data_IF_165294218111
#
_entry.id   IF_165294218111
#
_cell.length_a   1.000
_cell.length_b   1.000
_cell.length_c   1.000
_cell.angle_alpha   90.00
_cell.angle_beta   90.00
_cell.angle_gamma   90.00
#
_symmetry.space_group_name_H-M   'P 1'
#
loop_
_entity.id
_entity.type
_entity.pdbx_description
1 polymer ?
#
# COMPACT_ATOMS: atom_id res chain seq x y z
N UNK A 1 5.00 -3.99 -7.52
CA UNK A 1 5.50 -2.56 -6.62
C UNK A 1 6.13 -1.83 -7.61
N UNK A 2 7.15 -1.61 -8.76
CA UNK A 2 7.60 -0.57 -9.09
C UNK A 2 7.11 -0.69 -10.85
N UNK A 3 6.36 0.54 -11.17
CA UNK A 3 5.61 0.52 -12.35
C UNK A 3 6.25 0.60 -13.46
N UNK A 4 7.13 -0.89 -13.90
CA UNK A 4 7.81 -1.25 -15.01
C UNK A 4 7.69 -0.71 -16.10
N UNK A 5 6.84 -1.19 -16.55
CA UNK A 5 6.16 -1.09 -17.76
C UNK A 5 5.48 0.12 -17.81
N UNK A 6 4.85 0.74 -17.85
CA UNK A 6 4.79 2.69 -18.02
C UNK A 6 6.05 3.03 -18.23
N UNK A 7 6.98 2.59 -17.12
CA UNK A 7 8.14 3.79 -17.26
C UNK A 7 9.50 2.85 -18.67
N UNK A 8 9.22 1.83 -18.69
CA UNK A 8 10.06 1.16 -20.00
C UNK A 8 8.83 1.58 -21.33
N UNK A 9 7.84 2.07 -21.70
CA UNK A 9 6.74 2.29 -22.51
C UNK A 9 7.43 4.23 -22.78
N UNK A 10 7.64 4.37 -21.55
CA UNK A 10 8.48 6.28 -21.77
C UNK A 10 10.15 6.21 -22.28
N UNK A 11 10.90 5.80 -21.28
CA UNK A 11 12.04 5.93 -21.11
C UNK A 11 12.85 4.93 -22.18
N UNK A 12 12.26 3.54 -22.26
CA UNK A 12 12.83 2.21 -22.77
C UNK A 12 13.49 1.46 -21.89
N UNK A 13 13.22 0.11 -22.75
CA UNK A 13 13.46 -0.37 -21.44
C UNK A 13 14.70 -1.10 -21.09
N UNK A 14 16.19 -0.31 -22.23
CA UNK A 14 17.39 -0.53 -21.75
C UNK A 14 17.61 0.58 -20.94
N UNK A 15 16.72 1.44 -20.30
CA UNK A 15 16.97 2.88 -19.75
C UNK A 15 16.03 2.92 -18.46
N UNK A 16 15.76 1.25 -18.28
CA UNK A 16 15.01 1.45 -17.14
C UNK A 16 16.13 -0.23 -15.92
N UNK A 17 16.71 0.27 -15.07
CA UNK A 17 17.59 -0.61 -14.31
C UNK A 17 17.10 -0.75 -12.48
N UNK A 18 16.81 -2.33 -12.07
CA UNK A 18 16.70 -2.64 -10.92
C UNK A 18 17.54 -3.23 -9.99
N UNK A 19 18.12 -2.02 -9.19
CA UNK A 19 18.79 -2.68 -8.24
C UNK A 19 18.50 -3.31 -6.72
N UNK A 20 18.90 -4.70 -6.49
CA UNK A 20 18.52 -5.06 -5.15
C UNK A 20 19.62 -5.35 -4.43
N UNK A 21 19.58 -5.33 -2.97
CA UNK A 21 20.45 -5.46 -2.01
C UNK A 21 19.58 -6.34 -0.65
N UNK A 22 20.73 -6.79 0.16
CA UNK A 22 20.83 -6.92 1.05
C UNK A 22 19.74 -6.24 2.25
N UNK A 23 18.70 -6.41 2.65
CA UNK A 23 17.32 -6.20 3.54
C UNK A 23 18.24 -6.25 4.76
N UNK A 24 18.54 -6.88 4.99
CA UNK A 24 19.30 -7.42 6.35
C UNK A 24 20.82 -7.20 6.85
N UNK A 25 21.38 -6.69 5.67
CA UNK A 25 23.04 -6.25 5.31
C UNK A 25 23.47 -4.92 6.39
N UNK A 26 24.40 -4.33 6.23
CA UNK A 26 24.83 -3.08 6.23
C UNK A 26 24.39 -1.81 5.33
N UNK A 27 23.57 -0.79 5.46
CA UNK A 27 22.91 -0.30 5.38
C UNK A 27 24.22 0.84 3.83
N UNK A 28 25.51 1.26 4.59
CA UNK A 28 26.38 1.59 3.98
C UNK A 28 27.62 0.16 3.02
N UNK A 29 26.77 -0.81 3.31
CA UNK A 29 27.42 -1.87 2.16
C UNK A 29 26.44 -1.66 0.98
N UNK A 30 25.35 -1.89 1.06
CA UNK A 30 24.00 -1.67 -0.17
C UNK A 30 24.37 -0.20 -0.83
N UNK A 31 25.02 0.81 0.15
CA UNK A 31 25.31 1.98 -0.55
C UNK A 31 26.62 2.16 -1.26
N UNK A 32 27.83 1.04 -0.67
CA UNK A 32 28.56 1.04 -1.82
C UNK A 32 28.16 0.74 -3.52
N UNK A 33 27.60 -0.93 -2.97
CA UNK A 33 26.80 -2.00 -4.05
C UNK A 33 26.29 -0.68 -4.92
N UNK A 34 25.43 -0.03 -4.60
CA UNK A 34 24.59 1.18 -5.12
C UNK A 34 25.46 1.97 -5.90
N UNK A 35 26.64 2.71 -5.53
CA UNK A 35 27.39 3.47 -6.16
C UNK A 35 27.70 2.67 -7.61
N UNK A 36 28.15 1.53 -6.99
CA UNK A 36 29.13 0.58 -8.00
C UNK A 36 28.57 0.47 -9.40
N UNK A 37 26.67 -0.04 -8.82
CA UNK A 37 26.01 -0.45 -9.70
C UNK A 37 25.44 1.16 -10.69
N UNK A 38 25.30 2.43 -10.00
CA UNK A 38 25.41 3.45 -10.82
C UNK A 38 26.38 3.62 -12.18
N UNK A 39 27.74 3.50 -11.63
CA UNK A 39 28.81 3.65 -12.26
C UNK A 39 28.92 2.90 -13.82
N UNK A 40 28.24 1.61 -13.73
CA UNK A 40 28.02 0.65 -14.50
C UNK A 40 27.26 1.11 -15.54
N UNK A 41 25.63 1.46 -14.67
CA UNK A 41 24.43 2.41 -15.54
C UNK A 41 25.06 2.93 -16.81
N UNK A 42 25.74 4.15 -16.07
CA UNK A 42 26.27 5.48 -16.80
C UNK A 42 27.19 4.89 -17.90
N UNK A 43 27.78 3.88 -17.76
CA UNK A 43 28.96 3.27 -18.76
C UNK A 43 28.11 2.43 -19.69
N UNK A 44 27.00 1.87 -19.53
CA UNK A 44 26.72 1.19 -20.34
C UNK A 44 25.67 1.90 -21.66
N UNK A 45 25.00 3.02 -20.71
CA UNK A 45 23.77 3.99 -21.46
C UNK A 45 24.62 5.26 -22.06
N UNK A 46 25.95 5.33 -21.77
CA UNK A 46 26.11 6.87 -21.83
C UNK A 46 25.85 8.01 -21.64
N UNK A 47 24.75 7.97 -20.27
CA UNK A 47 24.54 8.65 -19.66
C UNK A 47 25.45 9.20 -18.55
N UNK A 48 25.08 11.17 -18.26
CA UNK A 48 26.00 11.32 -17.33
C UNK A 48 25.58 11.36 -15.92
N UNK A 49 24.41 11.54 -15.83
CA UNK A 49 23.21 11.30 -14.59
C UNK A 49 22.20 10.02 -14.35
N UNK A 50 22.30 9.35 -13.57
CA UNK A 50 20.62 8.78 -13.71
C UNK A 50 19.52 9.19 -12.45
N UNK A 51 18.20 9.29 -12.66
CA UNK A 51 17.37 9.26 -11.56
C UNK A 51 16.91 7.87 -10.65
N UNK A 52 16.63 8.07 -9.27
CA UNK A 52 16.71 7.19 -8.31
C UNK A 52 15.09 7.02 -8.05
N UNK A 53 14.59 5.93 -8.17
CA UNK A 53 13.17 5.74 -7.60
C UNK A 53 13.37 5.00 -6.21
N UNK A 54 13.60 5.19 -5.10
CA UNK A 54 13.85 4.38 -3.67
C UNK A 54 12.25 4.22 -3.35
N UNK A 55 12.15 2.72 -2.99
CA UNK A 55 11.15 2.56 -3.04
C UNK A 55 11.24 1.36 -1.20
N UNK A 56 10.37 1.47 -0.32
CA UNK A 56 10.58 1.30 1.29
C UNK A 56 11.96 1.48 1.67
N UNK A 57 12.63 0.08 2.32
CA UNK A 57 13.32 0.40 2.91
C UNK A 57 14.89 0.67 1.66
N UNK A 58 14.48 0.70 0.18
CA UNK A 58 15.17 1.67 -0.26
C UNK A 58 15.93 2.81 -0.31
N UNK A 59 15.08 3.46 0.82
CA UNK A 59 14.68 4.72 1.27
C UNK A 59 16.29 4.87 2.20
N UNK A 60 16.22 3.89 2.86
CA UNK A 60 17.31 3.57 3.84
C UNK A 60 18.58 3.55 3.47
N UNK A 61 18.59 3.08 1.96
CA UNK A 61 19.90 2.66 1.53
C UNK A 61 20.59 3.83 0.34
N UNK A 62 19.04 4.68 0.16
CA UNK A 62 19.52 5.97 -0.53
C UNK A 62 19.92 6.88 0.49
N UNK A 63 19.75 7.13 1.81
CA UNK A 63 20.22 8.31 2.55
C UNK A 63 21.47 7.94 2.68
N UNK A 64 21.90 6.60 3.10
CA UNK A 64 23.26 5.57 3.51
C UNK A 64 24.26 6.18 2.16
N UNK A 65 23.71 6.24 1.13
CA UNK A 65 24.42 6.53 -0.28
C UNK A 65 25.09 8.12 -0.26
N UNK A 66 23.60 8.88 0.47
CA UNK A 66 24.13 10.65 -0.25
C UNK A 66 24.90 10.75 1.44
N UNK A 67 24.94 10.42 2.09
CA UNK A 67 25.60 10.43 3.68
C UNK A 67 26.91 9.49 3.05
N UNK A 68 26.91 8.66 2.23
CA UNK A 68 28.28 7.97 2.38
C UNK A 68 29.18 8.84 0.96
N UNK A 69 28.51 10.02 -0.10
CA UNK A 69 28.94 10.23 -1.49
C UNK A 69 28.59 11.68 -1.38
N UNK A 70 28.83 12.57 -0.45
CA UNK A 70 28.07 13.29 -0.42
C UNK A 70 28.15 14.97 -2.05
N UNK A 71 29.07 14.27 -2.35
CA UNK A 71 29.84 15.53 -3.55
C UNK A 71 29.57 14.48 -4.78
N UNK A 72 28.65 13.44 -5.05
CA UNK A 72 27.56 12.64 -6.33
C UNK A 72 27.27 13.72 -6.86
N UNK A 73 28.03 14.01 -8.35
CA UNK A 73 27.18 14.48 -9.47
C UNK A 73 26.14 13.33 -10.30
N UNK A 74 26.78 12.47 -10.04
CA UNK A 74 25.91 11.33 -11.11
C UNK A 74 24.41 11.02 -10.64
N UNK A 75 23.67 11.39 -9.91
CA UNK A 75 21.94 11.86 -9.30
C UNK A 75 21.66 13.21 -10.28
N UNK A 76 20.50 13.09 -10.97
CA UNK A 76 19.97 14.09 -11.42
C UNK A 76 18.47 14.68 -10.42
N UNK A 77 17.98 13.13 -10.14
CA UNK A 77 16.70 13.27 -9.29
C UNK A 77 16.62 12.27 -9.10
N UNK A 78 15.51 12.13 -7.61
CA UNK A 78 15.24 11.05 -6.73
C UNK A 78 13.94 11.27 -6.35
N UNK A 79 12.70 10.62 -6.33
CA UNK A 79 11.61 10.53 -6.17
C UNK A 79 11.27 9.16 -5.00
N UNK A 80 11.27 9.51 -4.16
CA UNK A 80 10.68 8.41 -3.19
C UNK A 80 9.41 8.32 -2.70
N UNK A 81 9.16 7.25 -2.88
CA UNK A 81 7.72 6.58 -3.14
C UNK A 81 7.97 5.53 -1.97
N UNK A 82 7.14 5.58 -0.45
CA UNK A 82 7.12 5.22 0.58
C UNK A 82 8.14 4.53 1.14
N UNK A 83 9.52 5.58 0.92
CA UNK A 83 10.74 5.42 1.43
C UNK A 83 11.35 5.63 2.74
N UNK A 84 12.02 4.42 3.50
CA UNK A 84 12.21 4.65 4.87
C UNK A 84 13.18 5.40 4.73
N UNK A 85 13.51 6.79 5.09
CA UNK A 85 14.13 7.95 5.12
C UNK A 85 15.26 8.32 6.63
N UNK A 86 13.91 7.52 7.46
CA UNK A 86 14.96 7.74 8.92
C UNK A 86 14.49 6.27 8.97
N UNK A 87 14.39 5.15 8.96
CA UNK A 87 14.42 4.32 9.23
C UNK A 87 12.61 3.52 9.74
N UNK A 88 12.68 2.65 10.51
CA UNK A 88 11.57 2.67 11.14
C UNK A 88 11.66 1.89 12.32
N UNK A 89 10.86 2.71 13.60
CA UNK A 89 11.07 2.26 14.44
C UNK A 89 10.25 0.55 15.33
N UNK A 90 9.73 -0.15 14.08
CA UNK A 90 8.65 -0.75 14.24
C UNK A 90 9.68 -2.38 14.75
N UNK A 91 10.53 -2.54 14.19
CA UNK A 91 11.43 -3.35 15.17
C UNK A 91 11.77 -3.54 16.52
N UNK A 92 12.48 -2.36 16.41
CA UNK A 92 12.81 -2.21 18.31
C UNK A 92 11.43 -2.01 18.71
N UNK A 93 10.33 -1.19 18.69
CA UNK A 93 9.37 -1.19 19.36
C UNK A 93 8.59 -2.71 19.88
N UNK A 94 8.88 -3.40 18.94
CA UNK A 94 8.37 -5.46 19.27
C UNK A 94 9.66 -5.78 19.77
N UNK A 95 10.68 -5.65 19.80
CA UNK A 95 12.00 -6.51 20.88
C UNK A 95 11.67 -5.31 22.31
N UNK A 96 11.19 -4.49 22.14
CA UNK A 96 10.69 -3.54 23.65
C UNK A 96 9.73 -3.73 24.14
N UNK A 97 8.73 -5.22 23.55
CA UNK A 97 7.53 -5.19 24.45
C UNK A 97 6.42 -4.31 23.93
N UNK A 98 6.43 -3.29 23.22
CA UNK A 98 5.40 -2.24 23.31
C UNK A 98 3.79 -2.91 22.85
N UNK A 99 3.17 -2.02 22.87
CA UNK A 99 1.88 -2.06 22.70
C UNK A 99 1.31 -1.62 21.23
N UNK A 100 2.46 -1.72 20.45
CA UNK A 100 2.14 -2.10 19.10
C UNK A 100 0.58 -1.88 18.54
N UNK A 101 0.83 -3.54 18.91
CA UNK A 101 -0.48 -4.34 18.95
C UNK A 101 -1.26 -4.53 20.28
N UNK A 102 -2.13 -3.42 20.15
CA UNK A 102 -3.16 -3.35 20.89
C UNK A 102 -3.83 -4.20 21.34
N UNK A 103 -3.94 -4.58 22.49
CA UNK A 103 -4.98 -6.04 22.60
C UNK A 103 -6.61 -5.75 21.89
N UNK A 104 -6.92 -4.49 21.79
CA UNK A 104 -7.64 -4.03 20.53
C UNK A 104 -7.34 -5.32 19.17
N UNK A 105 -6.26 -4.25 18.85
CA UNK A 105 -5.76 -4.75 17.11
C UNK A 105 -5.70 -6.28 17.49
N UNK A 106 -4.90 -6.60 18.46
CA UNK A 106 -4.69 -8.50 18.10
C UNK A 106 -5.80 -9.36 18.39
N UNK A 107 -6.86 -8.87 18.99
CA UNK A 107 -8.13 -9.29 18.97
C UNK A 107 -9.28 -9.07 18.14
N UNK A 108 -9.32 -8.01 17.39
CA UNK A 108 -10.41 -7.34 16.36
C UNK A 108 -9.77 -7.48 14.88
N UNK A 109 -8.96 -7.05 14.98
CA UNK A 109 -8.29 -6.74 13.69
C UNK A 109 -7.31 -7.31 12.83
N UNK A 110 -6.14 -7.87 13.71
CA UNK A 110 -5.23 -8.17 13.36
C UNK A 110 -5.33 -9.69 12.67
N UNK A 111 -6.26 -10.85 13.11
CA UNK A 111 -6.69 -12.11 12.62
C UNK A 111 -7.56 -11.72 10.81
N UNK A 112 -8.27 -10.62 10.94
CA UNK A 112 -9.03 -10.53 9.86
C UNK A 112 -7.90 -10.04 8.69
N UNK A 113 -7.03 -8.97 9.33
CA UNK A 113 -5.88 -8.77 8.25
C UNK A 113 -4.44 -9.94 8.02
N UNK A 114 -4.78 -10.83 8.49
CA UNK A 114 -4.08 -12.30 8.63
C UNK A 114 -4.74 -12.77 7.40
N UNK A 115 -6.02 -13.40 7.06
CA UNK A 115 -6.72 -13.89 6.87
C UNK A 115 -7.50 -13.80 5.66
N UNK A 116 -7.61 -12.37 5.25
CA UNK A 116 -8.69 -11.79 4.61
C UNK A 116 -10.02 -11.67 5.11
N UNK A 117 -10.51 -10.21 4.87
CA UNK A 117 -11.68 -9.87 5.34
C UNK A 117 -12.94 -10.58 5.11
N UNK A 118 -12.55 -11.28 4.08
CA UNK A 118 -13.70 -12.08 3.26
C UNK A 118 -14.27 -13.86 3.95
N UNK A 119 -12.98 -14.28 4.65
CA UNK A 119 -13.03 -15.91 4.98
C UNK A 119 -13.27 -15.68 6.57
N UNK A 120 -14.37 -16.53 6.77
CA UNK A 120 -15.45 -16.99 7.62
C UNK A 120 -14.30 -17.50 8.75
N UNK A 121 -12.83 -18.20 8.66
CA UNK A 121 -12.25 -18.24 9.17
C UNK A 121 -11.43 -17.34 10.04
N UNK A 122 -11.38 -16.20 9.80
CA UNK A 122 -11.28 -14.77 10.59
C UNK A 122 -11.27 -14.77 11.93
N UNK A 123 -12.87 -15.49 12.11
CA UNK A 123 -13.73 -15.12 13.31
C UNK A 123 -13.40 -16.11 13.98
N UNK A 124 -13.71 -17.65 13.32
CA UNK A 124 -13.62 -18.87 13.88
C UNK A 124 -12.04 -19.22 14.58
N UNK A 125 -10.86 -18.59 14.43
CA UNK A 125 -9.48 -18.16 14.80
C UNK A 125 -9.52 -18.01 16.29
N UNK A 126 -10.67 -16.49 16.48
CA UNK A 126 -10.58 -16.36 18.11
C UNK A 126 -11.47 -17.44 18.86
N UNK A 127 -12.04 -18.44 18.46
CA UNK A 127 -13.12 -19.67 18.81
C UNK A 127 -11.94 -20.33 19.46
N UNK A 128 -11.69 -20.94 17.76
CA UNK A 128 -10.41 -22.02 18.33
C UNK A 128 -9.14 -22.09 18.88
N UNK A 129 -8.61 -20.74 19.24
CA UNK A 129 -7.04 -20.52 20.15
C UNK A 129 -7.39 -20.97 21.56
N UNK A 130 -8.88 -21.12 21.88
CA UNK A 130 -9.23 -21.52 23.26
C UNK A 130 -9.42 -22.88 23.83
N UNK A 131 -9.04 -23.84 22.39
CA UNK A 131 -9.57 -25.46 22.49
C UNK A 131 -8.26 -26.42 21.78
N UNK A 132 -7.24 -25.40 21.03
CA UNK A 132 -6.50 -26.47 20.22
C UNK A 132 -4.98 -26.63 20.82
N UNK A 133 -4.00 -27.43 21.13
CA UNK A 133 -2.95 -28.21 21.80
C UNK A 133 -2.23 -27.08 21.15
N UNK A 134 -1.38 -26.67 22.04
CA UNK A 134 -0.68 -25.69 22.21
C UNK A 134 0.77 -25.59 21.07
N UNK A 135 1.31 -26.71 20.64
CA UNK A 135 1.68 -27.11 19.59
C UNK A 135 1.49 -26.42 18.23
N UNK A 136 -0.21 -26.95 17.95
CA UNK A 136 -0.42 -26.64 16.32
C UNK A 136 -1.20 -24.48 16.89
N UNK A 137 -1.16 -24.13 18.16
CA UNK A 137 -0.94 -22.84 18.36
C UNK A 137 0.48 -22.14 18.18
N UNK A 138 1.29 -22.59 18.05
CA UNK A 138 2.81 -22.35 17.59
C UNK A 138 3.26 -22.40 16.32
N UNK A 139 2.51 -23.43 15.63
CA UNK A 139 2.73 -23.57 13.87
C UNK A 139 1.53 -22.62 13.59
N UNK A 140 0.78 -22.36 14.12
CA UNK A 140 -0.06 -21.03 13.53
C UNK A 140 -0.02 -20.06 13.90
N UNK A 141 0.88 -19.82 15.18
CA UNK A 141 2.20 -18.81 15.60
C UNK A 141 2.98 -18.56 14.88
N UNK A 142 3.52 -19.38 14.55
CA UNK A 142 4.86 -19.28 13.19
C UNK A 142 4.42 -18.45 12.33
N UNK A 143 2.95 -19.19 11.49
CA UNK A 143 2.68 -18.97 10.07
C UNK A 143 1.60 -17.18 10.39
N UNK A 144 1.41 -16.73 11.63
CA UNK A 144 0.56 -15.81 12.28
C UNK A 144 1.94 -15.04 12.40
N UNK A 145 2.98 -14.85 13.11
CA UNK A 145 4.19 -14.28 13.35
C UNK A 145 4.90 -13.93 11.88
N UNK A 146 5.06 -15.08 10.65
CA UNK A 146 5.29 -14.83 9.43
C UNK A 146 4.52 -13.40 9.25
N UNK A 147 3.41 -14.10 9.31
CA UNK A 147 2.27 -12.70 8.51
C UNK A 147 2.12 -11.66 9.69
N UNK A 148 2.40 -11.51 10.75
CA UNK A 148 2.17 -10.37 11.52
C UNK A 148 3.54 -9.47 11.21
N UNK A 149 4.70 -10.75 11.46
CA UNK A 149 6.03 -9.43 10.84
C UNK A 149 5.90 -9.06 9.66
N UNK A 150 4.91 -9.37 8.46
CA UNK A 150 4.74 -9.00 7.63
C UNK A 150 3.57 -7.90 7.42
N UNK A 151 2.44 -7.90 8.37
CA UNK A 151 1.83 -6.72 8.77
C UNK A 151 2.80 -5.54 9.34
N UNK A 152 3.50 -5.91 10.47
CA UNK A 152 4.68 -5.03 11.39
C UNK A 152 5.54 -4.19 9.96
N UNK A 153 5.90 -5.09 9.37
CA UNK A 153 6.84 -4.67 8.32
C UNK A 153 5.54 -3.63 7.30
N UNK A 154 5.11 -3.65 7.11
CA UNK A 154 3.90 -2.96 6.61
C UNK A 154 3.56 -1.91 7.21
N UNK A 155 3.72 -1.53 8.24
CA UNK A 155 4.11 0.03 8.72
C UNK A 155 5.17 0.85 8.78
N UNK A 156 5.24 1.87 7.99
CA UNK A 156 5.93 3.22 8.33
C UNK A 156 5.59 3.99 8.40
N UNK A 157 6.32 5.13 9.31
CA UNK A 157 5.27 6.33 9.61
C UNK A 157 6.05 7.09 8.68
N UNK A 158 4.94 7.85 9.19
CA UNK A 158 4.52 9.12 8.14
C UNK A 158 5.91 10.29 8.39
N UNK A 159 6.03 9.74 9.92
CA UNK A 159 7.79 10.77 10.08
C UNK A 159 8.96 10.31 9.20
N UNK A 160 8.78 9.05 9.19
CA UNK A 160 9.92 8.78 8.31
C UNK A 160 10.12 9.14 7.04
N UNK A 161 8.58 8.75 6.60
CA UNK A 161 8.56 8.74 4.58
C UNK A 161 8.52 10.41 4.30
N UNK A 162 7.60 11.16 5.00
CA UNK A 162 8.12 12.79 5.13
C UNK A 162 9.45 13.45 5.55
N UNK A 163 9.80 12.77 6.32
CA UNK A 163 10.81 13.11 7.26
C UNK A 163 10.28 14.47 8.18
N UNK A 164 10.01 14.40 9.20
CA UNK A 164 9.69 15.20 10.18
C UNK A 164 8.08 15.54 10.00
N UNK A 165 7.48 15.20 8.64
CA UNK A 165 5.67 15.37 8.80
C UNK A 165 4.82 14.67 9.86
N UNK A 166 3.97 15.30 10.60
CA UNK A 166 3.10 14.60 11.48
C UNK A 166 2.00 13.87 11.39
N UNK A 167 1.11 12.88 11.60
CA UNK A 167 0.22 12.11 11.99
C UNK A 167 -0.55 12.24 12.88
N UNK A 168 -1.52 12.18 13.13
CA UNK A 168 -2.65 11.44 14.59
C UNK A 168 -2.66 9.89 14.79
N UNK A 169 -2.38 9.85 15.71
CA UNK A 169 -2.96 8.36 16.08
C UNK A 169 -4.31 7.85 14.97
N UNK A 170 -4.58 6.32 15.14
CA UNK A 170 -5.25 5.88 14.03
C UNK A 170 -7.14 6.58 14.92
N UNK A 171 -7.80 6.78 13.41
CA UNK A 171 -9.23 7.62 14.46
C UNK A 171 -9.31 8.78 15.03
N UNK A 172 -8.12 9.28 14.72
CA UNK A 172 -8.13 10.97 16.29
C UNK A 172 -7.68 12.04 14.88
N UNK A 173 -8.01 12.85 14.98
CA UNK A 173 -7.97 13.98 14.53
C UNK A 173 -7.28 15.12 15.49
N UNK A 174 -6.61 16.22 14.70
CA UNK A 174 -5.98 17.61 15.35
C UNK A 174 -6.99 18.34 15.26
N UNK A 175 -6.99 19.05 17.01
CA UNK A 175 -7.79 19.55 17.67
C UNK A 175 -8.48 20.93 16.65
N UNK A 176 -8.90 21.49 17.17
CA UNK A 176 -9.73 22.34 16.78
C UNK A 176 -9.18 23.92 17.05
N UNK A 177 -8.20 24.65 16.30
CA UNK A 177 -7.30 25.63 16.46
C UNK A 177 -6.01 25.42 16.46
N UNK A 178 -5.31 23.75 15.66
CA UNK A 178 -4.44 23.11 16.00
C UNK A 178 -3.28 24.25 15.08
N UNK A 179 -2.05 24.38 15.36
CA UNK A 179 -1.35 25.56 15.18
C UNK A 179 0.03 24.67 14.15
N UNK A 180 0.26 24.67 12.89
CA UNK A 180 0.84 23.76 12.39
C UNK A 180 2.22 24.27 12.59
N UNK A 181 3.28 23.31 12.35
CA UNK A 181 4.67 23.54 12.63
C UNK A 181 5.20 23.61 11.21
N UNK A 182 4.92 25.43 10.74
CA UNK A 182 5.41 25.85 9.12
C UNK A 182 7.20 26.06 9.18
N UNK A 183 7.49 24.94 9.92
CA UNK A 183 9.56 24.51 9.54
C UNK A 183 10.30 24.84 8.23
N UNK A 184 9.51 24.20 7.59
CA UNK A 184 9.60 23.96 6.09
C UNK A 184 9.31 25.11 5.19
N UNK A 185 7.79 24.91 5.11
CA UNK A 185 7.21 26.18 3.88
C UNK A 185 6.74 27.43 4.62
N UNK A 186 7.49 28.13 4.43
CA UNK A 186 7.18 29.38 4.76
C UNK A 186 5.92 30.85 4.23
N UNK A 187 5.28 30.24 2.76
CA UNK A 187 3.87 30.71 2.50
C UNK A 187 3.07 30.71 3.48
N UNK A 188 2.54 31.55 4.38
CA UNK A 188 1.39 31.17 4.69
C UNK A 188 -0.07 31.08 3.91
N UNK A 189 0.37 31.59 2.72
CA UNK A 189 -1.22 31.13 2.02
C UNK A 189 -0.64 29.47 1.60
N UNK A 190 -0.31 28.77 2.02
CA UNK A 190 -0.23 27.21 1.43
C UNK A 190 -0.41 26.63 2.63
N UNK A 191 -1.38 25.97 2.50
CA UNK A 191 -2.34 24.72 3.23
C UNK A 191 -1.80 23.39 3.03
N UNK A 192 -1.12 22.85 4.03
CA UNK A 192 -0.81 21.36 4.03
C UNK A 192 -1.19 20.37 5.69
N UNK A 193 -2.64 21.30 5.62
CA UNK A 193 -3.42 20.55 6.51
C UNK A 193 -4.16 19.54 6.19
N UNK A 194 -4.05 18.53 6.13
CA UNK A 194 -4.72 17.50 5.46
C UNK A 194 -6.25 17.75 5.26
N UNK A 195 -7.41 17.72 4.55
CA UNK A 195 -9.04 18.24 4.81
C UNK A 195 -9.26 17.33 6.23
N UNK A 196 -8.99 16.71 6.14
CA UNK A 196 -9.85 15.41 7.47
C UNK A 196 -8.70 15.32 8.66
N UNK A 197 -8.10 16.74 8.90
CA UNK A 197 -6.96 16.85 10.02
C UNK A 197 -6.11 15.71 10.51
N UNK A 198 -5.79 14.83 9.88
CA UNK A 198 -4.47 13.76 10.56
C UNK A 198 -3.93 13.72 10.14
N UNK A 199 -3.01 14.48 8.96
CA UNK A 199 -1.79 14.87 8.92
C UNK A 199 -1.42 16.19 8.47
N UNK A 200 -0.20 16.61 9.63
CA UNK A 200 0.63 18.25 9.10
C UNK A 200 2.23 18.05 8.49
N UNK A 201 1.99 18.26 7.06
CA UNK A 201 2.71 17.85 5.97
C UNK A 201 3.68 19.48 6.17
N UNK A 202 3.77 20.21 6.90
CA UNK A 202 4.44 21.54 6.90
C UNK A 202 5.74 21.05 7.78
N UNK A 203 4.87 20.37 8.45
CA UNK A 203 6.40 19.31 9.81
C UNK A 203 7.72 18.67 8.73
N UNK A 204 6.74 18.55 8.04
CA UNK A 204 8.24 17.39 6.83
C UNK A 204 9.05 18.60 6.18
N UNK A 205 10.27 17.80 6.03
CA UNK A 205 11.52 18.51 5.18
C UNK A 205 10.90 19.36 3.87
N UNK A 206 10.01 18.93 2.70
CA UNK A 206 9.68 18.78 1.50
C UNK A 206 8.02 18.82 1.64
N UNK A 207 7.57 19.97 1.92
CA UNK A 207 6.32 19.70 2.32
C UNK A 207 5.31 20.16 0.55
N UNK A 208 5.98 20.91 -0.07
CA UNK A 208 5.87 21.54 -1.19
C UNK A 208 6.01 20.23 -2.52
N UNK A 209 6.92 19.23 -2.17
CA UNK A 209 7.13 17.97 -2.67
C UNK A 209 6.85 16.58 -2.12
N UNK A 210 6.03 16.77 -1.06
CA UNK A 210 5.80 15.55 -0.90
C UNK A 210 3.86 15.13 -0.91
N UNK A 211 3.42 13.88 -1.39
CA UNK A 211 1.83 13.79 -1.71
C UNK A 211 1.55 12.63 -0.74
N UNK A 212 0.56 12.64 -0.24
CA UNK A 212 -0.26 11.55 0.90
C UNK A 212 -1.19 11.03 0.45
N UNK A 213 -0.94 9.72 0.84
CA UNK A 213 -2.03 9.06 0.43
C UNK A 213 -2.86 8.13 1.36
N UNK A 214 -4.06 8.66 2.14
CA UNK A 214 -4.62 8.02 3.33
C UNK A 214 -5.44 6.72 3.28
N UNK A 215 -5.88 5.95 4.09
CA UNK A 215 -6.27 4.75 4.05
C UNK A 215 -4.99 3.78 3.39
N UNK A 216 -3.86 4.03 3.36
CA UNK A 216 -3.11 2.85 2.45
C UNK A 216 -2.08 2.00 2.94
N UNK A 217 -2.20 0.99 3.24
CA UNK A 217 -1.17 0.04 3.54
C UNK A 217 0.35 0.28 2.87
N UNK A 218 1.26 0.28 3.70
CA UNK A 218 2.28 0.79 2.63
C UNK A 218 2.57 -0.62 1.59
N UNK A 219 2.56 -1.91 1.91
CA UNK A 219 2.78 -3.00 0.39
C UNK A 219 1.72 -3.01 -0.11
N UNK A 220 0.26 -2.44 -0.15
CA UNK A 220 -0.63 -1.80 -0.98
C UNK A 220 0.01 -0.63 -2.31
N UNK A 221 0.61 -0.49 -1.85
CA UNK A 221 0.93 1.05 -3.02
C UNK A 221 1.05 0.50 -4.18
N UNK A 222 1.46 -0.88 -4.29
CA UNK A 222 2.17 -1.47 -5.82
C UNK A 222 0.27 -1.61 -6.71
N UNK A 223 -0.95 -1.71 -5.68
CA UNK A 223 -1.73 -1.38 -5.97
C UNK A 223 -2.63 0.04 -6.79
N UNK A 224 -1.80 0.64 -5.56
CA UNK A 224 -2.03 1.98 -6.16
C UNK A 224 -1.80 2.98 -6.97
N UNK A 225 -2.43 2.45 -8.80
CA UNK A 225 -1.91 3.33 -9.74
C UNK A 225 -2.58 4.23 -9.92
N UNK A 226 -3.07 5.35 -9.05
CA UNK A 226 -2.83 6.62 -8.71
C UNK A 226 -1.63 7.19 -8.16
N UNK A 227 -0.92 6.58 -7.22
CA UNK A 227 -0.02 6.77 -6.58
C UNK A 227 1.53 6.73 -7.93
N UNK A 228 1.09 5.21 -8.28
CA UNK A 228 2.03 4.87 -9.25
C UNK A 228 2.82 5.78 -10.66
N UNK A 229 1.75 6.35 -10.56
CA UNK A 229 1.36 7.34 -12.30
C UNK A 229 1.61 8.59 -11.71
N UNK A 230 1.85 9.01 -10.20
CA UNK A 230 2.55 10.60 -9.66
C UNK A 230 3.64 10.34 -9.50
N UNK A 231 4.28 8.69 -9.12
CA UNK A 231 5.88 8.72 -9.38
C UNK A 231 6.54 8.32 -10.28
N UNK A 232 5.57 7.63 -11.28
CA UNK A 232 5.87 7.81 -13.10
C UNK A 232 6.33 9.23 -13.26
N UNK A 233 5.44 9.88 -13.50
CA UNK A 233 5.23 11.57 -14.22
C UNK A 233 6.35 12.48 -13.16
N UNK A 234 6.50 12.57 -11.83
CA UNK A 234 7.17 12.96 -11.45
C UNK A 234 9.31 12.60 -11.61
N UNK A 235 9.00 11.10 -12.04
CA UNK A 235 10.44 10.63 -12.41
C UNK A 235 10.93 11.33 -13.90
N UNK A 236 9.96 10.98 -14.94
CA UNK A 236 9.86 11.49 -15.99
C UNK A 236 9.44 13.06 -16.32
N UNK A 237 9.28 13.85 -15.33
CA UNK A 237 9.09 15.05 -15.62
C UNK A 237 10.63 15.87 -16.05
N UNK A 238 10.93 16.68 -16.77
CA UNK A 238 11.97 17.54 -17.66
C UNK A 238 11.89 18.50 -16.51
N UNK A 239 10.94 18.68 -15.52
CA UNK A 239 10.74 20.16 -14.40
C UNK A 239 10.54 20.01 -13.49
N UNK A 240 11.02 20.58 -12.25
CA UNK A 240 10.61 20.50 -11.04
C UNK A 240 8.88 20.45 -11.04
N UNK A 241 8.21 19.78 -10.30
CA UNK A 241 6.97 19.68 -9.92
C UNK A 241 6.73 20.16 -8.65
N UNK A 242 5.82 20.66 -8.02
CA UNK A 242 5.14 20.94 -6.84
C UNK A 242 3.98 20.18 -6.78
N UNK A 243 3.25 20.39 -5.41
CA UNK A 243 1.77 20.07 -4.77
C UNK A 243 1.04 20.93 -5.59
N UNK A 244 1.58 21.69 -6.17
CA UNK A 244 0.82 22.90 -6.95
C UNK A 244 0.63 22.75 -8.54
N UNK A 245 1.54 22.16 -9.04
CA UNK A 245 1.92 22.24 -10.54
C UNK A 245 0.61 21.09 -11.47
N UNK A 246 -0.08 20.72 -10.65
CA UNK A 246 -1.37 19.71 -11.17
C UNK A 246 -2.28 19.38 -10.16
N UNK A 247 -2.89 20.36 -9.38
CA UNK A 247 -3.71 19.76 -8.10
C UNK A 247 -4.83 19.01 -8.49
N UNK A 248 -5.23 19.33 -10.00
CA UNK A 248 -6.92 18.38 -10.32
C UNK A 248 -5.98 17.09 -10.58
N UNK A 249 -5.52 16.80 -10.78
CA UNK A 249 -4.70 15.41 -11.31
C UNK A 249 -3.93 14.77 -9.96
N UNK A 250 -3.07 16.00 -9.57
CA UNK A 250 -2.50 14.89 -8.28
C UNK A 250 -2.13 15.89 -7.05
N UNK A 251 -3.55 15.67 -6.22
CA UNK A 251 -3.54 16.82 -5.11
C UNK A 251 -2.83 15.71 -4.17
N UNK A 252 -2.35 17.09 -3.29
CA UNK A 252 -1.33 16.55 -2.15
C UNK A 252 -2.35 15.25 -1.27
N UNK A 253 -3.23 15.52 -0.86
CA UNK A 253 -4.15 14.26 -0.14
C UNK A 253 -4.96 13.69 -0.86
N UNK A 254 -4.62 12.95 -1.51
CA UNK A 254 -5.59 11.46 -1.57
C UNK A 254 -5.92 10.79 -1.09
N UNK A 255 -6.76 9.46 -1.80
CA UNK A 255 -7.42 8.57 -1.06
C UNK A 255 -6.57 7.21 -1.45
N UNK A 256 -7.07 6.01 -0.92
CA UNK A 256 -6.56 4.79 -1.38
C UNK A 256 -7.04 4.60 -2.55
N UNK A 257 -6.35 3.67 -3.58
CA UNK A 257 -7.39 2.88 -4.44
C UNK A 257 -6.91 1.36 -4.59
N UNK A 258 -6.93 0.42 -4.64
CA UNK A 258 -6.39 -0.85 -5.21
C UNK A 258 -7.04 -1.59 -6.66
N UNK A 259 -6.14 -1.19 -7.64
CA UNK A 259 -6.43 -1.36 -8.84
C UNK A 259 -5.65 -2.76 -9.49
N UNK A 260 -4.49 -3.75 -8.44
CA UNK A 260 -3.49 -4.75 -8.45
C UNK A 260 -4.14 -5.76 -9.01
N UNK A 261 -5.19 -6.62 -8.82
CA UNK A 261 -6.02 -7.70 -8.96
C UNK A 261 -6.96 -7.42 -10.69
N UNK A 262 -7.58 -5.77 -10.71
CA UNK A 262 -8.32 -5.43 -12.07
C UNK A 262 -7.20 -5.93 -13.42
N UNK A 263 -6.22 -4.87 -12.82
CA UNK A 263 -4.36 -5.05 -14.02
C UNK A 263 -4.03 -6.13 -14.18
N UNK A 264 -3.70 -6.82 -13.43
CA UNK A 264 -3.29 -8.53 -13.38
C UNK A 264 -3.63 -9.87 -14.24
N UNK A 265 -5.25 -9.30 -13.72
CA UNK A 265 -6.06 -11.03 -14.00
C UNK A 265 -7.30 -10.75 -14.09
N UNK A 266 -7.99 -9.74 -14.63
CA UNK A 266 -9.36 -9.23 -15.29
C UNK A 266 -8.94 -8.37 -16.46
N UNK A 267 -8.44 -7.56 -16.63
CA UNK A 267 -8.45 -7.08 -17.62
C UNK A 267 -7.84 -7.38 -19.04
N UNK A 268 -6.43 -8.21 -18.57
CA UNK A 268 -6.27 -9.18 -19.67
C UNK A 268 -7.04 -10.25 -20.13
N UNK A 269 -8.39 -10.68 -19.27
CA UNK A 269 -8.81 -11.85 -19.96
C UNK A 269 -9.97 -10.98 -20.75
N UNK A 270 -10.22 -10.05 -20.82
CA UNK A 270 -11.37 -9.25 -21.96
C UNK A 270 -10.23 -8.85 -22.85
N UNK A 271 -8.84 -8.19 -22.53
CA UNK A 271 -8.18 -7.89 -23.74
C UNK A 271 -7.53 -9.23 -24.80
N UNK A 272 -7.58 -10.41 -24.74
CA UNK A 272 -7.40 -11.22 -24.92
C UNK A 272 -8.36 -12.44 -25.60
N UNK A 273 -9.38 -12.12 -25.13
CA UNK A 273 -10.55 -12.35 -25.67
C UNK A 273 -11.30 -11.27 -26.69
N UNK A 274 -10.71 -10.11 -27.01
CA UNK A 274 -10.95 -8.82 -27.54
C UNK A 274 -9.86 -9.38 -28.59
N UNK A 275 -8.73 -9.47 -28.58
CA UNK A 275 -7.65 -9.78 -29.43
C UNK A 275 -7.58 -11.06 -30.40
N UNK A 276 -8.36 -12.10 -29.77
CA UNK A 276 -8.76 -13.11 -30.69
C UNK A 276 -10.24 -13.54 -31.41
N UNK A 277 -10.82 -12.79 -31.17
CA UNK A 277 -12.04 -12.37 -31.86
C UNK A 277 -12.91 -13.24 -31.40
N UNK A 278 -12.99 -13.84 -29.60
CA UNK A 278 -14.25 -14.33 -28.73
C UNK A 278 -14.60 -13.06 -28.76
N UNK A 279 -14.74 -12.26 -28.28
CA UNK A 279 -15.80 -11.00 -28.03
C UNK A 279 -16.70 -10.49 -29.25
N UNK A 280 -15.73 -10.62 -30.61
CA UNK A 280 -16.71 -10.21 -31.42
C UNK A 280 -17.91 -11.27 -31.89
N UNK A 281 -17.46 -12.88 -31.14
CA UNK A 281 -18.16 -13.69 -31.49
C UNK A 281 -19.69 -14.07 -30.75
N UNK A 282 -19.28 -13.20 -29.72
CA UNK A 282 -20.60 -13.35 -28.36
C UNK A 282 -22.14 -12.37 -28.94
N UNK A 283 -22.85 -13.01 -28.37
CA UNK A 283 -24.12 -12.31 -28.38
C UNK A 283 -24.33 -10.43 -28.17
N UNK A 284 -24.78 -9.92 -29.49
CA UNK A 284 -25.06 -8.13 -29.12
C UNK A 284 -24.79 -8.02 -27.65
N UNK A 285 -25.71 -8.37 -26.75
CA UNK A 285 -25.98 -7.85 -25.48
C UNK A 285 -24.77 -7.67 -24.94
N UNK A 286 -24.06 -9.31 -24.60
CA UNK A 286 -23.12 -9.50 -24.03
C UNK A 286 -21.86 -9.05 -23.76
N UNK A 287 -21.59 -8.44 -25.85
CA UNK A 287 -20.62 -7.63 -26.33
C UNK A 287 -20.39 -6.39 -25.93
N UNK A 288 -21.75 -5.55 -25.63
CA UNK A 288 -22.54 -4.01 -25.14
C UNK A 288 -21.68 -3.96 -23.91
N UNK A 289 -22.19 -5.14 -23.26
CA UNK A 289 -21.72 -5.01 -21.74
C UNK A 289 -20.27 -4.88 -21.47
N UNK A 290 -19.57 -6.01 -22.02
CA UNK A 290 -18.51 -6.13 -21.73
C UNK A 290 -17.70 -4.65 -22.02
N UNK A 291 -18.25 -3.96 -23.15
CA UNK A 291 -18.01 -2.89 -23.61
C UNK A 291 -18.11 -1.49 -23.24
N UNK A 292 -19.16 -1.82 -22.18
CA UNK A 292 -19.42 -0.59 -21.56
C UNK A 292 -18.82 -0.96 -20.21
N UNK A 293 -18.48 -1.91 -19.61
CA UNK A 293 -17.78 -1.89 -18.42
C UNK A 293 -16.23 -1.82 -18.68
N UNK A 294 -15.73 -2.41 -19.62
CA UNK A 294 -14.57 -2.13 -19.98
C UNK A 294 -13.98 -0.55 -19.97
N UNK A 295 -15.06 0.49 -20.76
CA UNK A 295 -15.01 2.08 -20.64
C UNK A 295 -15.03 2.45 -19.42
N UNK A 296 -15.97 2.12 -18.59
CA UNK A 296 -16.31 2.25 -16.82
C UNK A 296 -14.46 2.29 -16.09
N UNK A 297 -14.13 1.07 -16.53
CA UNK A 297 -12.85 0.81 -15.81
C UNK A 297 -11.57 1.87 -16.74
N UNK A 298 -11.33 1.76 -17.48
CA UNK A 298 -10.62 3.09 -18.52
C UNK A 298 -10.71 4.19 -18.04
N UNK A 299 -12.50 4.60 -17.69
CA UNK A 299 -12.85 6.00 -17.29
C UNK A 299 -12.00 6.06 -15.99
N UNK A 300 -11.88 5.28 -15.25
CA UNK A 300 -11.49 5.24 -13.59
C UNK A 300 -10.20 5.12 -13.93
N UNK A 301 -9.13 4.16 -14.57
CA UNK A 301 -8.18 4.24 -14.95
C UNK A 301 -7.20 5.82 -15.34
N UNK A 302 -7.93 6.49 -16.05
CA UNK A 302 -7.60 7.81 -16.73
C UNK A 302 -7.63 8.85 -15.22
N UNK A 303 -8.74 8.47 -14.57
CA UNK A 303 -8.02 9.34 -13.22
C UNK A 303 -7.10 8.89 -12.43
N UNK A 304 -6.52 10.28 -11.66
CA UNK A 304 -5.70 10.11 -10.52
C UNK A 304 -5.89 10.37 -9.26
N UNK A 305 -7.28 10.43 -9.72
CA UNK A 305 -7.78 10.92 -7.95
C UNK A 305 -8.68 9.41 -7.54
N UNK A 306 -7.86 8.92 -6.32
CA UNK A 306 -8.32 7.38 -6.07
C UNK A 306 -9.53 7.06 -4.83
N UNK A 307 -10.27 6.33 -5.79
CA UNK A 307 -12.01 6.10 -5.20
C UNK A 307 -11.77 4.47 -4.84
N UNK A 308 -12.15 4.00 -4.22
CA UNK A 308 -11.47 2.68 -4.25
C UNK A 308 -12.96 2.11 -4.46
N UNK A 309 -13.94 2.47 -3.85
CA UNK A 309 -15.41 1.69 -4.26
C UNK A 309 -15.82 2.22 -5.67
N UNK A 310 -15.33 3.08 -6.39
CA UNK A 310 -15.59 3.39 -7.43
C UNK A 310 -14.70 2.53 -8.35
N UNK A 311 -13.24 1.85 -7.95
CA UNK A 311 -12.40 0.59 -8.57
C UNK A 311 -13.16 -0.78 -8.34
N UNK A 312 -13.67 -0.76 -7.01
CA UNK A 312 -14.28 -1.82 -6.69
C UNK A 312 -15.36 -2.66 -7.50
N UNK A 313 -15.92 -0.91 -7.91
CA UNK A 313 -17.51 -1.28 -8.44
C UNK A 313 -17.42 -1.66 -9.90
N UNK A 314 -15.81 -0.94 -10.46
CA UNK A 314 -16.16 -1.07 -11.96
C UNK A 314 -14.92 -2.15 -12.07
N UNK A 315 -14.60 -2.98 -11.20
CA UNK A 315 -13.74 -4.41 -11.16
C UNK A 315 -14.66 -5.38 -11.17
N UNK A 316 -15.94 -5.46 -9.89
CA UNK A 316 -17.38 -5.98 -9.78
C UNK A 316 -18.12 -6.14 -11.05
N UNK A 317 -18.42 -4.99 -12.22
CA UNK A 317 -18.75 -4.74 -13.30
C UNK A 317 -17.94 -6.10 -14.15
N UNK A 318 -16.88 -5.78 -13.99
CA UNK A 318 -15.78 -5.86 -15.48
C UNK A 318 -16.29 -7.92 -15.46
N UNK A 319 -15.79 -8.16 -13.87
CA UNK A 319 -16.01 -9.70 -13.99
C UNK A 319 -17.14 -10.25 -13.84
N UNK A 320 -18.22 -9.58 -13.69
CA UNK A 320 -19.89 -10.10 -13.88
C UNK A 320 -19.96 -10.23 -15.28
N UNK A 321 -19.18 -9.42 -16.44
CA UNK A 321 -19.40 -9.66 -17.63
C UNK A 321 -18.68 -10.42 -18.63
N UNK A 322 -17.58 -10.67 -18.03
CA UNK A 322 -16.69 -11.47 -18.25
C UNK A 322 -17.18 -13.19 -17.89
N UNK A 323 -17.67 -13.20 -16.59
CA UNK A 323 -18.63 -14.53 -16.08
C UNK A 323 -19.89 -15.17 -16.82
N UNK A 324 -20.94 -13.67 -17.08
CA UNK A 324 -21.75 -14.00 -18.43
C UNK A 324 -21.44 -14.09 -19.40
N UNK A 325 -20.05 -13.66 -20.13
CA UNK A 325 -20.00 -14.10 -21.01
C UNK A 325 -19.07 -15.59 -21.29
N UNK A 326 -18.88 -16.26 -20.00
CA UNK A 326 -18.42 -17.76 -20.32
C UNK A 326 -16.87 -17.52 -20.15
N UNK A 327 -16.24 -16.32 -19.79
CA UNK A 327 -15.13 -16.30 -20.17
C UNK A 327 -13.95 -16.05 -18.76
N UNK A 328 -14.84 -15.79 -17.37
CA UNK A 328 -14.22 -15.87 -16.33
C UNK A 328 -14.95 -16.74 -15.28
N UNK A 329 -14.33 -17.49 -14.55
CA UNK A 329 -15.36 -18.22 -13.37
C UNK A 329 -16.43 -16.99 -12.60
N UNK A 330 -17.79 -17.12 -12.66
CA UNK A 330 -18.18 -16.08 -11.64
C UNK A 330 -18.13 -16.73 -10.26
N UNK A 331 -18.78 -15.48 -9.17
CA UNK A 331 -18.59 -15.74 -7.80
C UNK A 331 -19.37 -17.27 -7.74
N UNK A 332 -18.68 -17.68 -7.10
CA UNK A 332 -19.70 -18.86 -6.12
C UNK A 332 -20.89 -18.47 -4.71
N UNK A 333 -22.36 -18.99 -5.82
CA UNK A 333 -23.20 -17.73 -4.92
C UNK A 333 -23.02 -18.38 -3.49
N UNK A 334 -22.83 -19.94 -3.36
CA UNK A 334 -22.76 -20.47 -2.10
C UNK A 334 -21.76 -20.24 -1.08
N UNK A 335 -20.63 -19.89 -1.17
CA UNK A 335 -19.35 -19.39 -0.61
C UNK A 335 -19.91 -18.21 -0.26
N UNK A 336 -20.46 -17.67 -1.15
CA UNK A 336 -20.67 -15.68 -0.36
C UNK A 336 -21.34 -15.51 0.00
N UNK A 337 -22.84 -16.28 -0.15
CA UNK A 337 -23.62 -16.62 0.97
C UNK A 337 -23.34 -16.74 2.62
N UNK A 338 -22.67 -18.22 2.16
CA UNK A 338 -22.37 -18.68 3.48
C UNK A 338 -21.44 -17.82 4.21
N UNK A 339 -20.37 -17.12 3.64
CA UNK A 339 -19.24 -15.75 4.01
C UNK A 339 -20.18 -14.83 4.83
N UNK A 340 -21.24 -14.31 4.03
CA UNK A 340 -22.34 -13.45 4.83
C UNK A 340 -23.08 -13.59 6.11
N UNK A 341 -23.52 -14.48 5.55
CA UNK A 341 -24.08 -15.81 7.19
C UNK A 341 -23.09 -15.82 8.25
N UNK A 342 -21.71 -16.30 8.37
CA UNK A 342 -20.57 -16.65 9.06
C UNK A 342 -20.28 -15.47 9.64
N UNK A 343 -20.20 -14.81 8.72
CA UNK A 343 -20.12 -13.23 9.34
C UNK A 343 -20.32 -12.83 10.57
N UNK A 344 -21.97 -12.38 10.21
CA UNK A 344 -22.72 -12.07 11.40
C UNK A 344 -22.85 -13.10 12.07
N UNK A 345 -22.64 -14.06 12.14
CA UNK A 345 -22.63 -14.97 13.44
C UNK A 345 -21.20 -15.17 14.40
N UNK A 346 -20.74 -15.12 13.62
CA UNK A 346 -18.95 -14.77 14.36
C UNK A 346 -18.82 -13.60 14.84
N UNK A 347 -18.85 -12.46 14.32
CA UNK A 347 -19.08 -10.78 14.75
C UNK A 347 -19.64 -10.90 15.63
N UNK A 348 -21.23 -11.38 15.86
CA UNK A 348 -22.30 -11.60 17.41
C UNK A 348 -21.65 -12.38 18.29
N UNK A 349 -20.97 -13.40 17.80
CA UNK A 349 -20.54 -14.07 19.08
C UNK A 349 -18.90 -13.33 19.85
N UNK A 350 -18.39 -12.94 18.50
CA UNK A 350 -16.99 -12.00 18.83
C UNK A 350 -17.73 -10.92 20.23
N UNK A 351 -18.86 -10.33 19.89
CA UNK A 351 -19.22 -8.90 20.90
C UNK A 351 -19.52 -9.77 22.07
N UNK A 352 -20.56 -10.56 22.02
CA UNK A 352 -20.86 -11.37 22.98
C UNK A 352 -19.70 -11.71 24.10
N UNK A 353 -18.86 -12.33 23.62
CA UNK A 353 -17.48 -13.31 24.36
C UNK A 353 -16.60 -11.97 24.86
N UNK A 354 -16.28 -10.61 23.95
CA UNK A 354 -15.67 -9.77 24.87
C UNK A 354 -16.05 -8.95 25.21
N UNK A 355 -17.73 -8.80 25.80
CA UNK A 355 -18.75 -8.17 26.45
C UNK A 355 -18.16 -8.71 27.69
N UNK A 356 -18.46 -10.32 27.66
CA UNK A 356 -18.52 -11.29 29.21
C UNK A 356 -17.59 -11.72 29.40
N UNK A 357 -16.01 -11.49 28.54
CA UNK A 357 -14.52 -12.28 29.15
C UNK A 357 -14.09 -10.40 29.27
N UNK A 358 -13.90 -9.84 28.58
CA UNK A 358 -12.99 -8.30 28.54
C UNK A 358 -11.72 -8.92 27.48
N UNK A 359 -10.63 -8.15 27.80
CA UNK A 359 -9.93 -8.60 26.83
C UNK A 359 -9.08 -9.75 27.52
N UNK A 360 -9.60 -10.69 27.77
CA UNK A 360 -8.91 -11.73 28.58
C UNK A 360 -9.12 -12.96 27.97
N UNK A 361 -7.94 -13.73 28.55
CA UNK A 361 -8.02 -15.34 27.89
C UNK A 361 -8.86 -16.07 28.80
N UNK A 362 -9.68 -17.13 28.32
CA UNK A 362 -10.27 -18.12 29.29
C UNK A 362 -8.88 -19.06 30.25
N UNK A 363 -7.80 -18.70 29.85
CA UNK A 363 -6.77 -19.23 30.54
C UNK A 363 -6.27 -18.52 31.57
N UNK A 364 -6.72 -17.02 31.80
CA UNK A 364 -6.79 -16.04 32.74
C UNK A 364 -7.56 -16.13 34.20
N UNK A 365 -8.85 -16.21 33.59
CA UNK A 365 -10.18 -16.69 34.16
C UNK A 365 -9.69 -18.08 35.28
N UNK A 366 -9.49 -19.08 34.61
CA UNK A 366 -8.96 -20.30 35.32
C UNK A 366 -7.88 -20.11 36.62
N UNK A 367 -6.84 -18.98 36.07
CA UNK A 367 -5.78 -18.70 37.43
C UNK A 367 -6.44 -17.59 38.51
N UNK A 368 -7.41 -17.31 38.50
CA UNK A 368 -8.04 -16.35 39.66
C UNK A 368 -9.54 -17.45 40.27
N UNK A 369 -9.35 -18.26 39.80
CA UNK A 369 -10.44 -19.55 40.87
C UNK A 369 -9.30 -20.35 41.52
N UNK A 370 -8.61 -20.35 41.70
CA UNK A 370 -7.65 -20.78 43.31
C UNK A 370 -7.82 -19.86 44.50
#
# INVERSE_FOLDING_TARGET
MVPVQPLTGVAGEDHVYFFTFNAFGKPYEAAKDLNDYIQMVKEQTGHEKVNLLPVSLGGTVATAYFSAYPETQDINKVVNVVAALDGSSIVSDLLKGSDIITDEYLYTDLFPDLIGEDEPLSYLVNILVCTIPRQVIYDLLDKALSKVLDTLVVIIEVYSTAMHAKSTQLGKTFPAGYRQDGAFCKDLSHHHLSPDRTVDAPAGVLPEQTWYYRNQDHEGIAGNDAALKLAATLLLSAVPMSVHSFPERFPQFNGMRNTKDLRRDVIPVFEQAQADGTVAALPQAQRDELYAAMEQVNTMLASTIADDEQAKAAEARLRAALADAGLMEGPSESAETWNKIAKVLCEFISDVLYKVLGPRGFSDVARHMK
#
